data_IF_271219883155
#
_entry.id   IF_271219883155
#
_cell.length_a   1.000
_cell.length_b   1.000
_cell.length_c   1.000
_cell.angle_alpha   90.00
_cell.angle_beta   90.00
_cell.angle_gamma   90.00
#
_symmetry.space_group_name_H-M   'P 1'
#
loop_
_entity.id
_entity.type
_entity.pdbx_description
1 polymer ?
#
# COMPACT_ATOMS: atom_id res chain seq x y z
N UNK A 1 17.43 -51.29 85.21
CA UNK A 1 17.64 -49.99 84.54
C UNK A 1 17.45 -50.67 82.94
N UNK A 2 16.14 -50.11 82.05
CA UNK A 2 16.50 -48.78 81.51
C UNK A 2 17.56 -48.67 80.21
N UNK A 3 17.49 -49.03 79.24
CA UNK A 3 16.13 -48.41 78.65
C UNK A 3 16.66 -48.48 76.64
N UNK A 4 15.24 -48.75 75.94
CA UNK A 4 15.31 -48.45 74.56
C UNK A 4 16.69 -47.32 74.31
N UNK A 5 16.85 -47.51 72.86
CA UNK A 5 17.04 -46.62 71.78
C UNK A 5 17.70 -47.01 70.47
N UNK A 6 16.83 -47.03 69.57
CA UNK A 6 15.98 -46.54 68.41
C UNK A 6 17.48 -46.03 67.17
N UNK A 7 16.73 -46.93 66.25
CA UNK A 7 17.64 -46.11 64.72
C UNK A 7 17.42 -45.14 64.61
N UNK A 8 18.65 -44.65 64.04
CA UNK A 8 18.96 -43.06 63.02
C UNK A 8 19.21 -43.45 61.85
N UNK A 9 18.18 -43.97 60.50
CA UNK A 9 19.87 -43.87 59.47
C UNK A 9 19.82 -42.65 59.01
N UNK A 10 20.71 -41.86 58.57
CA UNK A 10 21.04 -40.59 58.36
C UNK A 10 21.13 -40.95 56.96
N UNK A 11 19.68 -40.51 56.12
CA UNK A 11 19.42 -40.32 54.57
C UNK A 11 20.46 -39.27 54.43
N UNK A 12 21.24 -39.13 53.63
CA UNK A 12 21.91 -37.75 52.92
C UNK A 12 21.12 -37.82 52.07
N UNK A 13 20.39 -36.39 51.94
CA UNK A 13 19.52 -36.03 50.66
C UNK A 13 20.60 -34.95 49.92
N UNK A 14 21.66 -35.57 49.43
CA UNK A 14 22.35 -34.44 48.05
C UNK A 14 21.17 -34.18 47.34
N UNK A 15 20.98 -33.02 47.30
CA UNK A 15 20.25 -31.87 46.18
C UNK A 15 21.03 -31.97 45.08
N UNK A 16 20.79 -32.60 44.39
CA UNK A 16 21.61 -32.37 42.79
C UNK A 16 20.84 -30.82 42.66
N UNK A 17 21.67 -29.56 42.91
CA UNK A 17 21.40 -28.82 42.14
C UNK A 17 21.36 -28.42 40.82
N UNK A 18 19.89 -28.55 40.09
CA UNK A 18 19.98 -28.26 38.80
C UNK A 18 20.34 -26.75 38.57
N UNK A 19 21.38 -26.50 37.87
CA UNK A 19 21.78 -25.12 37.18
C UNK A 19 20.32 -24.52 36.18
N UNK A 20 19.75 -24.06 37.14
CA UNK A 20 18.95 -22.82 36.17
C UNK A 20 19.28 -22.48 35.03
N UNK A 21 18.83 -22.73 33.84
CA UNK A 21 19.18 -21.99 32.57
C UNK A 21 19.27 -20.17 33.11
N UNK A 22 19.96 -19.56 33.02
CA UNK A 22 20.24 -18.22 33.36
C UNK A 22 19.67 -17.53 31.68
N UNK A 23 18.26 -17.29 32.05
CA UNK A 23 17.71 -16.67 30.66
C UNK A 23 18.57 -15.43 30.80
N UNK A 24 19.49 -15.38 29.08
CA UNK A 24 19.84 -14.54 29.10
C UNK A 24 19.28 -13.19 29.28
N UNK A 25 19.68 -12.13 30.33
CA UNK A 25 19.04 -10.81 30.27
C UNK A 25 19.01 -10.13 29.56
N UNK A 26 17.65 -9.74 28.91
CA UNK A 26 17.93 -8.72 27.03
C UNK A 26 18.98 -7.52 27.43
N UNK A 27 20.05 -7.35 26.74
CA UNK A 27 20.49 -6.53 26.66
C UNK A 27 20.01 -5.05 26.84
N UNK A 28 20.59 -4.03 27.24
CA UNK A 28 20.17 -2.59 27.47
C UNK A 28 20.45 -2.06 26.32
N UNK A 29 19.34 -1.74 25.60
CA UNK A 29 19.10 -1.01 24.59
C UNK A 29 19.03 0.69 24.25
N UNK A 30 20.11 1.80 24.17
CA UNK A 30 19.97 3.10 24.04
C UNK A 30 19.83 3.67 22.93
N UNK A 31 18.48 4.30 22.98
CA UNK A 31 17.94 5.09 21.67
C UNK A 31 17.95 6.38 21.98
N UNK A 32 18.55 7.82 20.72
CA UNK A 32 18.26 8.96 20.88
C UNK A 32 17.17 8.89 20.89
N UNK A 33 16.49 10.30 21.55
CA UNK A 33 15.38 11.16 21.82
C UNK A 33 16.55 12.82 21.20
N UNK A 34 15.19 13.20 20.16
CA UNK A 34 16.02 14.78 19.66
C UNK A 34 16.30 15.73 21.10
N UNK A 35 14.76 15.80 21.91
CA UNK A 35 14.63 17.24 22.97
C UNK A 35 14.69 16.42 24.12
N UNK A 36 14.01 16.86 24.96
CA UNK A 36 14.19 16.44 26.37
C UNK A 36 12.70 15.99 26.61
N UNK A 37 12.39 15.35 27.63
CA UNK A 37 10.87 15.38 27.72
C UNK A 37 10.33 16.16 28.02
N UNK A 38 9.31 16.77 27.38
CA UNK A 38 8.17 17.40 27.84
C UNK A 38 8.31 18.40 26.54
N UNK A 39 9.24 18.22 25.32
CA UNK A 39 9.79 18.92 24.48
C UNK A 39 9.28 17.95 23.26
N UNK A 40 9.30 18.89 21.85
CA UNK A 40 8.89 18.40 20.49
C UNK A 40 9.89 18.85 19.96
N UNK A 41 10.60 17.77 18.97
CA UNK A 41 11.25 18.95 18.05
C UNK A 41 10.41 19.67 16.58
N UNK A 42 10.88 21.22 16.61
CA UNK A 42 10.05 21.93 15.01
C UNK A 42 10.95 21.80 14.42
N UNK A 43 10.57 21.19 12.87
CA UNK A 43 11.44 20.99 11.64
C UNK A 43 11.36 22.30 11.05
N UNK A 44 10.39 23.18 11.27
CA UNK A 44 10.88 24.62 10.56
C UNK A 44 12.23 25.40 11.06
N UNK A 45 11.94 25.82 12.67
CA UNK A 45 13.33 26.72 13.20
C UNK A 45 14.45 25.76 13.69
N UNK A 46 13.92 24.19 13.35
CA UNK A 46 15.79 23.17 13.91
C UNK A 46 15.47 23.25 15.33
N UNK A 47 14.43 23.66 16.22
CA UNK A 47 15.18 23.94 17.73
C UNK A 47 13.34 23.39 18.13
N UNK A 48 14.15 22.69 19.37
CA UNK A 48 13.39 21.99 20.21
C UNK A 48 12.29 23.27 20.93
N UNK A 49 11.08 23.13 21.27
CA UNK A 49 9.88 23.66 21.61
C UNK A 49 9.27 22.73 23.06
N UNK A 50 9.11 23.77 24.16
CA UNK A 50 8.15 23.10 25.11
C UNK A 50 6.53 22.63 24.76
N UNK A 51 6.10 21.47 25.28
CA UNK A 51 4.57 21.09 25.34
C UNK A 51 4.85 19.90 24.27
N UNK A 52 5.71 19.41 24.64
CA UNK A 52 5.78 17.45 24.25
C UNK A 52 4.58 17.20 25.28
N UNK A 53 4.59 15.57 24.98
CA UNK A 53 3.77 14.59 25.45
C UNK A 53 4.95 13.84 26.25
N UNK A 54 4.84 14.27 27.43
CA UNK A 54 5.21 13.36 28.88
C UNK A 54 5.64 11.67 28.64
N UNK A 55 4.92 11.05 28.30
CA UNK A 55 4.81 9.95 27.73
C UNK A 55 4.66 9.47 26.56
N UNK A 56 6.12 9.28 25.35
CA UNK A 56 5.84 9.33 24.66
C UNK A 56 6.71 8.58 24.27
N UNK A 57 6.95 7.87 23.01
CA UNK A 57 7.46 6.07 22.66
C UNK A 57 6.89 5.76 21.14
N UNK A 58 7.72 5.66 20.20
CA UNK A 58 7.54 5.55 18.58
C UNK A 58 6.91 4.05 18.61
N UNK A 59 6.40 3.81 17.29
CA UNK A 59 6.30 1.96 16.97
C UNK A 59 7.63 1.90 16.89
N UNK A 60 7.42 0.41 17.98
CA UNK A 60 8.60 -0.60 17.73
C UNK A 60 7.83 -1.77 17.80
N UNK A 61 8.56 -2.31 16.60
CA UNK A 61 8.84 -3.81 15.88
C UNK A 61 9.73 -4.62 17.14
N UNK A 62 9.28 -5.64 17.42
CA UNK A 62 10.20 -6.79 18.29
C UNK A 62 10.50 -8.24 17.03
N UNK A 63 11.25 -8.23 16.48
CA UNK A 63 11.80 -9.05 15.45
C UNK A 63 11.27 -10.73 15.93
N UNK A 64 12.38 -10.99 17.28
CA UNK A 64 11.97 -12.05 18.14
C UNK A 64 10.94 -12.56 18.23
N UNK A 65 10.03 -11.61 18.53
CA UNK A 65 8.28 -11.98 18.57
C UNK A 65 7.53 -11.80 17.18
N UNK A 66 7.97 -11.26 15.89
CA UNK A 66 7.19 -11.06 15.15
C UNK A 66 6.34 -10.47 14.66
N UNK A 67 5.90 -9.26 15.68
CA UNK A 67 5.13 -7.93 16.39
C UNK A 67 5.21 -7.22 16.50
N UNK A 68 4.73 -5.25 16.94
CA UNK A 68 4.46 -4.56 17.11
C UNK A 68 4.81 -4.75 18.41
N UNK A 69 5.08 -4.06 19.02
CA UNK A 69 5.22 -3.59 20.77
C UNK A 69 3.65 -3.29 21.03
N UNK A 70 3.20 -3.39 22.02
CA UNK A 70 1.77 -3.16 22.07
C UNK A 70 1.46 -2.40 23.05
N UNK A 71 2.15 -1.86 24.32
CA UNK A 71 1.60 -1.19 25.23
C UNK A 71 2.19 0.44 24.79
N UNK A 72 1.02 0.98 24.10
CA UNK A 72 0.88 1.81 23.49
C UNK A 72 1.80 3.51 24.93
N UNK A 73 2.94 4.37 24.48
CA UNK A 73 3.21 4.89 25.45
C UNK A 73 4.35 4.47 26.37
N UNK A 74 3.94 3.28 26.53
CA UNK A 74 5.69 2.57 27.29
C UNK A 74 6.52 1.78 26.45
N UNK A 75 7.76 1.67 26.74
CA UNK A 75 8.87 1.34 25.95
C UNK A 75 9.22 -0.29 26.95
N UNK A 76 9.89 -0.88 26.18
CA UNK A 76 9.87 -2.29 26.28
C UNK A 76 11.15 -1.74 28.10
N UNK A 77 10.99 -3.10 28.56
CA UNK A 77 12.04 -2.81 29.87
C UNK A 77 13.63 -2.40 29.65
N UNK A 78 14.04 -3.00 28.62
CA UNK A 78 15.09 -3.42 28.45
C UNK A 78 15.48 -1.92 27.34
N UNK A 79 14.87 -0.87 26.62
CA UNK A 79 15.02 -0.02 26.25
C UNK A 79 14.90 1.08 26.70
N UNK A 80 15.99 2.36 26.70
CA UNK A 80 16.34 3.60 27.22
C UNK A 80 16.25 4.50 26.28
N UNK A 81 15.47 5.76 26.45
CA UNK A 81 15.94 7.17 25.46
C UNK A 81 16.71 7.92 26.23
N UNK A 82 17.71 8.17 25.97
CA UNK A 82 18.86 9.33 26.12
C UNK A 82 18.03 10.42 25.13
N UNK A 83 17.99 11.59 26.16
CA UNK A 83 17.40 12.91 25.84
C UNK A 83 17.97 13.83 25.21
N UNK A 84 18.02 14.58 25.08
CA UNK A 84 18.77 15.84 24.20
C UNK A 84 20.18 15.18 23.41
N UNK A 85 19.70 14.13 22.22
CA UNK A 85 21.13 13.63 21.40
C UNK A 85 20.82 13.87 20.19
N UNK A 86 21.29 14.74 19.34
CA UNK A 86 21.41 14.57 18.26
C UNK A 86 22.66 13.83 17.71
N UNK A 87 21.84 13.43 16.03
CA UNK A 87 22.70 12.38 15.44
C UNK A 87 24.18 13.25 15.35
N UNK A 88 25.26 12.22 15.51
CA UNK A 88 26.52 12.59 15.97
C UNK A 88 27.65 12.81 14.29
N UNK A 89 26.77 11.95 13.36
CA UNK A 89 27.41 11.42 11.91
C UNK A 89 27.12 12.87 11.19
N UNK A 90 26.06 14.15 11.22
CA UNK A 90 26.37 14.89 10.20
C UNK A 90 25.64 16.18 10.80
N UNK A 91 25.56 17.43 9.99
CA UNK A 91 25.67 18.89 10.91
C UNK A 91 24.15 19.13 9.96
N UNK A 92 23.82 18.38 9.08
CA UNK A 92 22.50 18.83 8.73
C UNK A 92 21.24 17.63 8.12
N UNK A 93 20.80 16.97 9.33
CA UNK A 93 19.86 15.73 9.12
C UNK A 93 18.69 15.94 8.31
N UNK A 94 18.43 14.54 7.17
CA UNK A 94 17.06 14.68 7.08
C UNK A 94 16.08 14.56 7.90
N UNK A 95 14.90 15.53 7.36
CA UNK A 95 13.40 15.22 8.81
C UNK A 95 12.50 14.63 8.03
N UNK A 96 12.24 13.42 8.78
CA UNK A 96 11.13 12.35 8.68
C UNK A 96 9.85 12.24 9.30
N UNK A 97 8.91 12.26 9.08
CA UNK A 97 7.59 12.10 9.62
C UNK A 97 7.69 10.73 10.61
N UNK A 98 7.11 10.90 11.69
CA UNK A 98 7.39 9.74 12.61
C UNK A 98 6.48 8.21 12.52
N UNK A 99 5.92 8.60 11.63
CA UNK A 99 4.59 7.51 11.28
C UNK A 99 5.31 6.72 9.76
N UNK A 100 6.36 7.41 9.43
CA UNK A 100 7.42 6.90 8.47
C UNK A 100 8.28 6.06 8.70
N UNK A 101 8.63 6.22 9.75
CA UNK A 101 9.81 5.38 10.69
C UNK A 101 9.32 4.31 11.68
N UNK A 102 10.11 2.95 11.90
CA UNK A 102 9.45 2.57 12.58
C UNK A 102 10.84 1.65 13.58
N UNK A 103 10.69 1.69 14.77
CA UNK A 103 11.92 1.40 15.59
C UNK A 103 12.00 0.02 15.88
N UNK A 104 13.28 -0.57 15.84
CA UNK A 104 13.34 -2.09 15.59
C UNK A 104 13.95 -2.41 17.67
N UNK A 105 13.65 -3.70 17.66
CA UNK A 105 13.67 -3.97 18.95
C UNK A 105 15.36 -4.19 19.28
N UNK A 106 16.42 -4.16 18.27
CA UNK A 106 17.77 -4.01 18.65
C UNK A 106 18.69 -2.59 18.98
N UNK A 107 17.44 -1.29 18.45
CA UNK A 107 17.71 0.04 18.67
C UNK A 107 17.58 0.99 17.37
N UNK A 108 17.91 -0.15 15.93
CA UNK A 108 18.24 0.94 14.66
C UNK A 108 17.00 1.09 14.11
N UNK A 109 16.52 2.34 13.89
CA UNK A 109 15.57 3.06 12.96
C UNK A 109 15.55 2.30 11.64
N UNK A 110 13.90 1.69 11.16
CA UNK A 110 13.72 1.24 9.87
C UNK A 110 12.98 2.38 9.47
N UNK A 111 13.67 2.77 8.14
CA UNK A 111 12.82 3.90 7.66
C UNK A 111 11.67 3.01 6.57
N UNK A 112 10.82 3.62 6.68
CA UNK A 112 9.54 2.51 5.87
C UNK A 112 9.52 2.88 4.17
N UNK A 113 9.87 4.12 4.04
CA UNK A 113 9.83 4.30 2.42
C UNK A 113 11.35 4.46 1.95
N UNK A 114 12.48 3.96 2.52
CA UNK A 114 13.69 3.53 2.06
C UNK A 114 14.17 2.10 2.17
N UNK A 115 13.34 1.41 2.99
CA UNK A 115 14.06 -0.25 2.92
C UNK A 115 14.64 -0.29 4.10
N UNK A 116 15.45 0.84 4.57
CA UNK A 116 16.97 0.59 5.13
C UNK A 116 17.00 0.92 6.67
N UNK A 117 18.01 0.21 7.12
CA UNK A 117 18.23 -0.01 8.81
C UNK A 117 19.07 1.31 8.91
N UNK A 118 18.92 2.20 10.02
CA UNK A 118 20.06 3.10 10.26
C UNK A 118 20.54 2.88 12.11
N UNK A 119 21.61 2.76 12.21
CA UNK A 119 22.27 3.05 13.43
C UNK A 119 21.80 3.99 14.29
N UNK A 120 21.79 3.96 15.60
CA UNK A 120 21.81 4.33 17.05
C UNK A 120 22.45 6.14 16.57
N UNK A 121 23.62 5.95 15.75
CA UNK A 121 24.35 7.15 16.11
C UNK A 121 23.92 7.67 15.03
N UNK A 122 23.04 7.47 13.68
CA UNK A 122 22.66 8.20 12.43
C UNK A 122 21.30 8.71 12.69
N UNK A 123 20.67 8.80 13.90
CA UNK A 123 19.19 9.59 14.10
C UNK A 123 19.38 9.74 15.71
N UNK A 124 18.29 10.66 15.09
CA UNK A 124 17.27 10.81 16.45
C UNK A 124 15.86 11.07 16.59
N UNK A 125 14.87 10.70 17.06
CA UNK A 125 13.76 10.46 17.04
C UNK A 125 13.21 10.99 18.13
N UNK A 126 11.91 12.21 18.04
CA UNK A 126 11.35 12.72 18.53
C UNK A 126 9.63 12.50 18.33
N UNK A 127 8.55 13.03 18.92
CA UNK A 127 7.62 12.67 19.04
C UNK A 127 6.47 13.00 17.44
N UNK A 128 6.95 13.64 16.83
CA UNK A 128 6.65 14.41 15.07
C UNK A 128 7.33 13.62 14.31
N UNK A 129 8.30 13.60 14.42
CA UNK A 129 9.40 13.73 13.48
C UNK A 129 10.80 12.98 13.75
N UNK A 130 11.12 11.98 12.98
CA UNK A 130 12.83 11.81 13.33
C UNK A 130 13.63 12.76 12.47
N UNK A 131 14.73 12.62 12.80
CA UNK A 131 16.35 13.49 12.47
C UNK A 131 17.47 11.80 12.17
N UNK A 132 17.49 12.18 10.35
CA UNK A 132 18.34 11.03 10.02
C UNK A 132 19.42 11.25 8.96
N UNK A 133 20.64 11.10 9.71
CA UNK A 133 21.71 11.10 8.62
C UNK A 133 21.55 10.78 7.43
N UNK A 134 22.12 11.24 6.34
CA UNK A 134 21.92 10.50 4.92
C UNK A 134 23.35 9.53 5.27
N UNK A 135 22.86 8.01 4.72
CA UNK A 135 24.16 7.21 4.55
C UNK A 135 25.00 7.89 3.63
N UNK A 136 26.07 7.87 3.80
CA UNK A 136 27.62 7.91 3.93
C UNK A 136 27.94 6.65 2.61
N UNK A 137 28.25 7.07 1.61
CA UNK A 137 28.27 5.92 0.55
C UNK A 137 29.09 4.58 0.72
N UNK A 138 28.72 3.79 1.10
CA UNK A 138 29.21 2.26 1.61
C UNK A 138 30.84 2.18 1.18
N UNK A 139 31.90 2.66 1.44
CA UNK A 139 33.41 2.91 1.71
C UNK A 139 34.66 3.12 2.22
N UNK A 140 34.12 3.99 3.37
CA UNK A 140 34.74 4.42 4.33
C UNK A 140 35.03 3.93 5.63
N UNK A 141 35.60 2.50 6.14
CA UNK A 141 35.43 2.16 7.17
C UNK A 141 37.29 2.93 7.75
N UNK A 142 37.23 3.60 8.99
CA UNK A 142 38.35 3.74 9.46
C UNK A 142 38.96 5.24 9.23
N UNK A 143 38.66 6.31 9.60
CA UNK A 143 40.65 7.23 10.18
C UNK A 143 40.44 7.98 9.02
N UNK A 144 40.90 9.37 9.33
CA UNK A 144 41.32 10.41 8.73
C UNK A 144 40.82 11.52 7.53
N UNK A 145 41.14 12.47 7.31
CA UNK A 145 40.47 13.56 6.60
C UNK A 145 41.02 13.12 5.36
N UNK A 146 39.58 13.12 4.47
CA UNK A 146 39.89 13.11 2.84
C UNK A 146 38.01 13.90 2.65
N UNK A 147 38.53 15.07 2.61
CA UNK A 147 37.57 15.92 1.68
C UNK A 147 37.35 15.31 0.41
N UNK A 148 36.71 14.16 0.07
CA UNK A 148 36.46 13.65 -1.54
C UNK A 148 35.48 14.67 -2.17
N UNK A 149 35.91 15.67 -2.97
CA UNK A 149 34.92 16.78 -3.93
C UNK A 149 33.50 15.69 -4.09
N UNK A 150 31.90 16.18 -3.17
CA UNK A 150 31.03 15.77 -3.92
C UNK A 150 30.36 16.51 -4.33
N UNK A 151 30.91 17.43 -5.47
CA UNK A 151 30.34 17.93 -6.24
C UNK A 151 30.20 17.31 -8.13
N UNK A 152 30.35 16.12 -8.21
CA UNK A 152 29.82 15.27 -9.25
C UNK A 152 28.98 13.93 -9.10
N UNK A 153 28.22 13.99 -7.82
CA UNK A 153 27.14 13.17 -7.70
C UNK A 153 25.91 14.04 -8.20
N UNK A 154 25.27 13.84 -9.21
CA UNK A 154 23.71 14.65 -9.46
C UNK A 154 23.29 14.40 -8.03
N UNK A 155 22.44 15.58 -8.02
CA UNK A 155 21.87 16.11 -6.54
C UNK A 155 20.73 14.74 -7.42
N UNK A 156 20.03 14.34 -6.53
CA UNK A 156 18.65 13.37 -6.80
C UNK A 156 17.75 14.46 -6.57
N UNK A 157 17.20 15.13 -8.23
CA UNK A 157 15.73 16.37 -8.03
C UNK A 157 14.40 15.76 -7.73
N UNK A 158 13.70 14.15 -8.00
CA UNK A 158 12.82 14.14 -8.03
C UNK A 158 12.96 12.65 -7.49
N UNK A 159 11.29 12.04 -6.52
CA UNK A 159 11.38 11.21 -6.10
C UNK A 159 10.24 10.44 -6.50
N UNK A 160 10.41 9.10 -6.90
CA UNK A 160 9.07 7.77 -7.38
C UNK A 160 9.42 7.18 -6.96
N UNK A 161 7.60 6.66 -6.69
CA UNK A 161 7.23 5.86 -5.48
C UNK A 161 7.32 4.14 -6.15
N UNK A 162 7.86 3.44 -5.30
CA UNK A 162 7.78 2.10 -6.09
C UNK A 162 6.83 1.29 -4.68
N UNK A 163 5.72 0.51 -5.38
CA UNK A 163 4.74 -0.15 -4.69
C UNK A 163 5.31 -0.80 -3.48
N UNK A 164 5.78 -1.81 -4.03
CA UNK A 164 6.25 -3.44 -3.03
C UNK A 164 7.77 -3.01 -2.75
N UNK A 165 8.25 -3.57 -1.48
CA UNK A 165 9.69 -3.49 -1.25
C UNK A 165 10.49 -4.08 -2.11
N UNK A 166 11.95 -4.29 -2.00
CA UNK A 166 12.89 -5.26 -2.56
C UNK A 166 12.48 -6.38 -2.39
N UNK A 167 12.28 -7.44 -3.33
CA UNK A 167 12.23 -8.58 -3.61
C UNK A 167 10.98 -9.09 -3.62
N UNK A 168 9.81 -8.08 -3.57
CA UNK A 168 8.11 -8.10 -3.57
C UNK A 168 7.98 -8.12 -5.53
N UNK A 169 6.56 -8.06 -5.57
CA UNK A 169 5.65 -7.98 -6.53
C UNK A 169 4.40 -7.74 -6.20
N UNK A 170 3.86 -7.09 -7.42
CA UNK A 170 2.15 -7.09 -6.70
C UNK A 170 1.20 -7.91 -7.32
N UNK A 171 0.77 -9.26 -6.49
CA UNK A 171 -0.16 -10.14 -7.03
C UNK A 171 -1.40 -9.54 -7.30
N UNK A 172 -2.08 -9.75 -8.27
CA UNK A 172 -3.39 -8.76 -8.64
C UNK A 172 -4.56 -9.88 -8.25
N UNK A 173 -4.34 -11.37 -8.17
CA UNK A 173 -5.16 -12.38 -7.73
C UNK A 173 -5.35 -11.96 -5.60
N UNK A 174 -4.20 -11.58 -5.52
CA UNK A 174 -3.85 -11.69 -4.06
C UNK A 174 -4.59 -10.34 -3.68
N UNK A 175 -4.36 -9.12 -4.14
CA UNK A 175 -4.32 -7.58 -4.16
C UNK A 175 -3.35 -6.72 -3.10
N UNK A 176 -2.11 -7.79 -2.91
CA UNK A 176 -1.34 -7.71 -1.92
C UNK A 176 -0.13 -7.71 -2.52
N UNK A 177 1.44 -6.96 -2.24
CA UNK A 177 2.53 -7.55 -2.39
C UNK A 177 3.09 -8.86 -1.94
N UNK A 178 3.32 -9.73 -3.35
CA UNK A 178 3.81 -10.97 -2.81
C UNK A 178 4.94 -11.06 -2.61
N UNK A 179 6.12 -11.87 -1.59
CA UNK A 179 7.37 -11.90 -1.92
C UNK A 179 7.70 -13.35 -2.98
N UNK A 180 8.22 -12.65 -3.26
CA UNK A 180 9.26 -13.67 -5.23
C UNK A 180 10.20 -14.54 -4.51
N UNK A 181 9.97 -15.46 -4.88
CA UNK A 181 10.54 -16.87 -4.47
C UNK A 181 12.28 -17.12 -5.06
N UNK A 182 12.57 -16.17 -5.92
CA UNK A 182 14.20 -16.33 -5.94
C UNK A 182 14.32 -15.00 -6.69
N UNK A 183 15.79 -15.05 -6.15
CA UNK A 183 16.50 -13.40 -6.51
C UNK A 183 16.43 -13.44 -8.31
N UNK A 184 15.32 -12.70 -9.35
CA UNK A 184 14.98 -12.57 -10.26
C UNK A 184 15.66 -11.64 -10.89
N UNK A 185 16.69 -11.48 -11.25
CA UNK A 185 17.17 -10.44 -12.28
C UNK A 185 16.24 -9.82 -13.48
N UNK A 186 14.99 -10.08 -13.83
CA UNK A 186 14.22 -9.98 -14.31
C UNK A 186 13.31 -9.04 -13.75
N UNK A 187 13.14 -8.78 -12.22
CA UNK A 187 12.31 -7.53 -11.52
C UNK A 187 13.10 -6.90 -10.73
N UNK A 188 14.50 -5.62 -12.09
CA UNK A 188 15.14 -5.07 -11.44
C UNK A 188 14.91 -4.33 -9.92
N UNK A 189 15.60 -4.03 -9.43
CA UNK A 189 15.49 -3.21 -8.24
C UNK A 189 14.96 -1.52 -8.49
N UNK A 190 15.83 -1.65 -9.85
CA UNK A 190 15.29 0.18 -10.56
C UNK A 190 14.35 -0.32 -11.41
N UNK A 191 13.06 0.09 -10.86
CA UNK A 191 12.11 0.47 -12.01
C UNK A 191 12.75 1.38 -13.37
N UNK A 192 13.01 2.73 -12.47
CA UNK A 192 13.82 4.07 -13.08
C UNK A 192 15.25 4.07 -13.32
N UNK A 193 15.68 3.77 -14.78
CA UNK A 193 17.16 3.76 -14.56
C UNK A 193 18.00 5.38 -14.89
N UNK A 194 17.14 6.35 -14.04
CA UNK A 194 18.09 7.71 -14.09
C UNK A 194 18.81 7.91 -12.76
N UNK A 195 19.78 8.73 -12.60
CA UNK A 195 20.42 9.32 -11.83
C UNK A 195 19.83 10.26 -11.18
N UNK A 196 18.98 11.11 -11.48
CA UNK A 196 18.52 12.01 -10.81
C UNK A 196 17.03 12.27 -10.15
N UNK A 197 16.29 10.68 -10.48
CA UNK A 197 15.22 10.25 -9.91
C UNK A 197 15.97 9.05 -8.33
N UNK A 198 15.62 9.36 -7.05
CA UNK A 198 15.74 8.68 -5.80
C UNK A 198 14.08 7.86 -6.01
N UNK A 199 14.84 6.79 -5.72
CA UNK A 199 13.60 5.53 -5.61
C UNK A 199 12.93 5.71 -3.90
N UNK A 200 11.42 5.71 -4.07
CA UNK A 200 11.54 5.41 -2.30
C UNK A 200 9.99 4.27 -2.37
N UNK A 201 9.68 4.21 -1.59
CA UNK A 201 8.87 2.33 -1.63
C UNK A 201 7.28 3.24 -0.56
N UNK A 202 6.49 2.77 -1.48
CA UNK A 202 5.01 3.00 -0.28
C UNK A 202 4.19 3.01 -1.49
N UNK A 203 2.31 2.67 -1.16
CA UNK A 203 1.79 3.05 -1.53
C UNK A 203 1.03 4.70 -1.84
N UNK A 204 0.42 4.74 -2.52
CA UNK A 204 -0.31 6.45 -2.39
C UNK A 204 -1.24 6.16 -1.35
N UNK A 205 -1.31 7.47 -0.58
CA UNK A 205 -2.46 7.54 0.58
C UNK A 205 -3.50 7.77 0.24
N UNK A 206 -4.45 6.77 -0.25
CA UNK A 206 -5.78 6.51 -0.34
C UNK A 206 -6.34 5.06 0.11
N UNK A 207 -7.77 5.21 -0.01
CA UNK A 207 -8.58 3.90 0.44
C UNK A 207 -8.60 2.30 -0.53
N UNK A 208 -8.77 2.78 -1.65
CA UNK A 208 -8.58 1.90 -3.09
C UNK A 208 -7.43 2.48 -3.90
N UNK A 209 -6.65 1.71 -4.52
CA UNK A 209 -5.39 1.74 -5.82
C UNK A 209 -6.12 0.96 -6.59
N UNK A 210 -5.94 1.51 -8.29
CA UNK A 210 -6.02 0.90 -9.26
C UNK A 210 -5.27 1.15 -10.06
N UNK A 211 -4.65 0.51 -11.08
CA UNK A 211 -3.68 0.44 -11.90
C UNK A 211 -4.14 1.30 -13.22
N UNK A 212 -3.55 2.38 -13.69
CA UNK A 212 -3.80 3.73 -14.55
C UNK A 212 -3.65 3.23 -15.51
N UNK A 213 -2.43 2.60 -15.66
CA UNK A 213 -1.93 1.88 -17.61
C UNK A 213 -0.24 1.11 -17.02
N UNK A 214 0.17 1.11 -18.32
CA UNK A 214 1.42 0.49 -18.20
C UNK A 214 2.33 1.60 -18.16
N UNK A 215 3.68 1.36 -17.29
CA UNK A 215 4.58 2.01 -17.14
C UNK A 215 5.89 2.55 -18.25
N UNK A 216 5.87 3.86 -19.20
CA UNK A 216 6.76 3.96 -19.79
C UNK A 216 8.01 4.94 -19.24
N UNK A 217 8.75 4.86 -19.36
CA UNK A 217 10.09 5.72 -18.68
C UNK A 217 10.45 7.06 -19.64
N UNK A 218 9.97 6.52 -20.83
CA UNK A 218 10.24 8.42 -21.81
C UNK A 218 9.30 9.02 -21.44
N UNK A 219 7.78 8.65 -20.97
CA UNK A 219 6.76 9.65 -20.21
C UNK A 219 7.19 10.10 -18.80
N UNK A 220 8.29 9.97 -18.21
CA UNK A 220 8.66 9.72 -17.08
C UNK A 220 9.54 11.86 -16.81
N UNK A 221 8.54 12.53 -16.33
CA UNK A 221 9.26 14.04 -16.36
C UNK A 221 10.04 13.67 -15.06
N UNK A 222 12.31 13.58 -15.43
CA UNK A 222 13.26 13.42 -14.32
C UNK A 222 12.94 14.18 -13.45
N UNK A 223 12.85 15.88 -13.66
CA UNK A 223 12.91 17.11 -12.90
C UNK A 223 12.16 16.97 -12.35
N UNK A 224 10.25 17.03 -12.27
CA UNK A 224 9.71 16.57 -11.62
C UNK A 224 8.61 15.27 -10.28
N UNK A 225 9.98 14.50 -11.24
CA UNK A 225 9.03 12.81 -11.01
C UNK A 225 7.64 12.53 -11.15
N UNK A 226 6.99 13.00 -12.27
CA UNK A 226 5.89 12.92 -12.61
C UNK A 226 5.51 12.48 -14.15
N UNK A 227 4.72 11.41 -13.87
CA UNK A 227 4.42 10.37 -15.11
C UNK A 227 3.12 10.74 -15.99
N UNK A 228 2.99 11.11 -16.95
CA UNK A 228 2.17 10.87 -17.81
C UNK A 228 1.51 9.25 -18.36
N UNK A 229 0.74 9.22 -18.40
CA UNK A 229 -0.26 7.84 -18.94
C UNK A 229 -0.45 8.04 -20.24
N UNK A 230 -0.89 6.51 -20.69
CA UNK A 230 -1.05 6.51 -22.07
C UNK A 230 -2.50 7.37 -22.14
N UNK A 231 -3.18 7.64 -21.76
CA UNK A 231 -4.73 8.25 -21.46
C UNK A 231 -4.62 9.67 -21.37
N UNK A 232 -3.22 10.44 -21.13
CA UNK A 232 -2.87 11.43 -21.50
C UNK A 232 -3.09 12.47 -20.12
N UNK A 233 -2.93 11.59 -19.11
CA UNK A 233 -3.44 12.05 -18.05
C UNK A 233 -1.88 12.20 -16.76
N UNK A 234 -1.60 13.02 -16.34
CA UNK A 234 -0.45 13.61 -15.77
C UNK A 234 -0.50 13.33 -13.99
N UNK A 235 0.24 12.23 -13.54
CA UNK A 235 0.77 12.61 -11.87
C UNK A 235 1.92 12.63 -11.30
N UNK A 236 1.47 13.38 -10.19
CA UNK A 236 2.64 14.05 -9.51
C UNK A 236 3.40 13.40 -8.70
N UNK A 237 4.42 13.09 -8.48
CA UNK A 237 5.20 12.62 -7.38
C UNK A 237 5.08 12.19 -6.22
N UNK A 238 4.49 11.13 -5.69
CA UNK A 238 3.54 10.60 -4.60
C UNK A 238 2.43 10.47 -4.95
N UNK A 239 1.20 10.85 -5.74
CA UNK A 239 -0.11 9.79 -5.88
C UNK A 239 -0.34 8.74 -6.99
N UNK A 240 1.44 8.20 -7.16
CA UNK A 240 1.29 7.01 -8.23
C UNK A 240 2.69 6.20 -7.65
N UNK A 241 2.08 5.26 -7.69
CA UNK A 241 3.69 4.08 -7.18
C UNK A 241 3.53 3.25 -8.77
N UNK A 242 5.03 2.73 -8.84
CA UNK A 242 5.42 2.43 -9.86
C UNK A 242 5.52 0.40 -9.33
N UNK A 243 5.32 -0.37 -10.06
CA UNK A 243 5.27 -1.69 -9.83
C UNK A 243 4.95 -2.98 -10.72
N UNK A 244 5.97 -4.09 -10.57
CA UNK A 244 5.61 -5.34 -11.27
C UNK A 244 4.43 -6.13 -10.97
N UNK A 245 3.65 -6.72 -12.25
CA UNK A 245 2.23 -7.53 -11.83
C UNK A 245 2.95 -8.79 -11.80
N UNK A 246 3.48 -9.91 -11.05
CA UNK A 246 3.23 -10.87 -10.88
C UNK A 246 2.25 -12.06 -12.19
N UNK A 247 2.98 -12.28 -12.81
CA UNK A 247 2.13 -12.85 -13.95
C UNK A 247 1.97 -11.97 -15.43
N UNK A 248 2.64 -10.88 -15.20
CA UNK A 248 2.72 -10.43 -16.48
C UNK A 248 3.92 -9.82 -17.13
N UNK A 249 4.13 -10.06 -18.56
CA UNK A 249 5.50 -10.14 -19.39
C UNK A 249 6.66 -8.96 -19.02
N UNK A 250 6.90 -9.02 -17.41
CA UNK A 250 8.09 -7.79 -17.33
C UNK A 250 7.26 -6.43 -16.97
N UNK A 251 6.37 -5.96 -17.59
CA UNK A 251 5.40 -4.57 -17.49
C UNK A 251 5.51 -4.07 -16.02
N UNK A 252 5.91 -2.79 -16.13
CA UNK A 252 6.02 -1.93 -14.59
C UNK A 252 4.41 -1.00 -15.24
N UNK A 253 3.46 -1.65 -13.86
CA UNK A 253 2.39 -0.69 -13.79
C UNK A 253 2.50 0.33 -13.20
N UNK A 254 1.23 1.52 -13.40
CA UNK A 254 1.35 2.34 -12.74
C UNK A 254 -0.17 2.55 -11.85
N UNK A 255 0.10 2.60 -10.34
CA UNK A 255 -0.83 2.33 -9.24
C UNK A 255 -1.09 3.81 -8.55
N UNK A 256 -2.69 4.20 -9.05
CA UNK A 256 -3.18 5.11 -8.65
C UNK A 256 -4.24 5.30 -7.73
N UNK A 257 -4.59 6.19 -6.87
CA UNK A 257 -5.97 5.77 -6.32
C UNK A 257 -7.31 5.97 -7.61
N UNK A 258 -8.10 5.45 -6.93
CA UNK A 258 -8.75 5.06 -7.93
C UNK A 258 -10.22 6.38 -7.88
N UNK A 259 -10.08 7.34 -7.20
CA UNK A 259 -10.54 8.50 -7.23
C UNK A 259 -10.02 9.61 -7.93
N UNK A 260 -9.22 9.18 -8.35
CA UNK A 260 -8.24 9.84 -9.36
C UNK A 260 -8.41 9.24 -10.75
N UNK A 261 -8.66 8.23 -10.69
CA UNK A 261 -9.06 7.41 -11.85
C UNK A 261 -10.71 7.85 -12.17
N UNK A 262 -11.24 8.93 -12.13
CA UNK A 262 -12.52 8.64 -12.58
C UNK A 262 -12.50 8.52 -14.38
N UNK A 263 -13.36 8.03 -14.84
CA UNK A 263 -13.33 7.45 -16.01
C UNK A 263 -13.72 8.55 -17.53
N UNK A 264 -12.23 8.87 -17.79
CA UNK A 264 -11.96 9.00 -18.80
C UNK A 264 -11.90 7.43 -20.14
N UNK A 265 -13.33 7.09 -20.41
CA UNK A 265 -13.64 5.93 -21.33
C UNK A 265 -12.30 4.97 -21.05
N UNK A 266 -12.78 4.33 -19.94
CA UNK A 266 -11.89 2.84 -20.28
C UNK A 266 -12.37 2.22 -21.45
N UNK A 267 -11.75 2.12 -22.83
CA UNK A 267 -11.84 1.10 -23.72
C UNK A 267 -11.19 -0.18 -22.83
N UNK A 268 -13.56 -0.60 -22.54
CA UNK A 268 -13.29 -2.11 -21.92
C UNK A 268 -13.19 -3.13 -22.78
N UNK A 269 -12.18 -3.67 -23.57
CA UNK A 269 -11.32 -3.99 -24.56
C UNK A 269 -11.58 -5.51 -23.41
N UNK A 270 -12.36 -6.13 -23.42
CA UNK A 270 -12.35 -7.54 -23.02
C UNK A 270 -14.19 -8.27 -22.64
N UNK A 271 -15.06 -7.65 -22.53
CA UNK A 271 -16.14 -7.66 -22.41
C UNK A 271 -17.48 -7.97 -23.35
N UNK A 272 -17.22 -7.28 -25.21
CA UNK A 272 -18.17 -7.04 -25.83
C UNK A 272 -18.40 -8.04 -26.66
N UNK A 273 -18.00 -9.43 -26.46
CA UNK A 273 -18.56 -10.52 -27.20
C UNK A 273 -20.29 -10.70 -26.83
N UNK A 274 -20.33 -11.11 -25.40
CA UNK A 274 -21.77 -11.06 -24.79
C UNK A 274 -22.32 -10.04 -24.86
N UNK A 275 -22.35 -8.21 -24.69
CA UNK A 275 -22.77 -7.55 -24.33
C UNK A 275 -23.51 -7.35 -26.39
N UNK A 276 -22.45 -7.74 -27.33
CA UNK A 276 -23.48 -7.47 -28.39
C UNK A 276 -24.12 -8.35 -29.15
N UNK A 277 -23.93 -9.98 -28.39
CA UNK A 277 -24.82 -11.27 -28.94
C UNK A 277 -26.18 -10.40 -28.22
N UNK A 278 -26.46 -9.58 -26.97
CA UNK A 278 -27.48 -9.42 -26.12
C UNK A 278 -28.25 -8.21 -27.12
N UNK A 279 -27.46 -7.48 -27.05
CA UNK A 279 -28.06 -5.68 -27.61
C UNK A 279 -28.19 -6.84 -29.00
N UNK A 280 -27.64 -7.76 -29.76
CA UNK A 280 -28.50 -7.87 -31.11
C UNK A 280 -29.82 -8.94 -30.94
N UNK A 281 -29.55 -9.89 -30.35
CA UNK A 281 -30.93 -10.86 -30.00
C UNK A 281 -31.89 -9.75 -29.43
N UNK A 282 -31.94 -8.77 -28.78
CA UNK A 282 -32.96 -7.96 -28.35
C UNK A 282 -33.33 -7.05 -29.44
N UNK A 283 -32.89 -6.48 -30.31
CA UNK A 283 -33.23 -5.73 -31.56
C UNK A 283 -33.99 -6.49 -32.59
N UNK A 284 -33.36 -7.87 -32.75
CA UNK A 284 -34.03 -8.78 -33.71
C UNK A 284 -35.81 -9.13 -32.67
N UNK A 285 -35.72 -9.86 -31.74
CA UNK A 285 -36.29 -9.84 -31.12
C UNK A 285 -37.80 -8.96 -31.50
N UNK A 286 -37.52 -7.91 -31.23
CA UNK A 286 -38.24 -6.44 -31.25
C UNK A 286 -38.87 -6.03 -32.56
N UNK A 287 -37.93 -6.46 -33.48
CA UNK A 287 -38.77 -6.50 -34.88
C UNK A 287 -39.93 -7.32 -35.50
N UNK A 288 -39.41 -8.88 -35.13
CA UNK A 288 -40.04 -9.38 -35.07
C UNK A 288 -41.76 -9.59 -34.15
N UNK A 289 -41.24 -9.27 -33.09
CA UNK A 289 -42.61 -8.68 -32.49
C UNK A 289 -43.28 -7.80 -32.55
N UNK A 290 -42.42 -6.58 -33.18
CA UNK A 290 -43.62 -5.62 -33.82
C UNK A 290 -43.93 -6.01 -35.19
N UNK A 291 -43.94 -7.10 -36.21
CA UNK A 291 -44.38 -7.87 -37.46
C UNK A 291 -45.46 -8.21 -36.52
N UNK A 292 -45.44 -9.14 -36.04
CA UNK A 292 -46.49 -10.11 -35.24
C UNK A 292 -47.20 -9.16 -34.47
N UNK A 293 -47.48 -7.95 -34.20
CA UNK A 293 -48.31 -7.72 -33.15
C UNK A 293 -49.44 -6.12 -34.64
N UNK A 294 -47.94 -5.54 -35.71
CA UNK A 294 -48.52 -5.69 -36.70
C UNK A 294 -49.86 -6.25 -37.83
N UNK A 295 -49.00 -7.87 -37.61
CA UNK A 295 -49.97 -8.50 -38.37
C UNK A 295 -51.37 -9.22 -37.76
N UNK A 296 -50.92 -9.15 -35.74
CA UNK A 296 -52.17 -9.21 -35.22
C UNK A 296 -53.16 -8.25 -35.53
N UNK A 297 -53.07 -6.86 -35.36
CA UNK A 297 -53.69 -6.29 -35.38
C UNK A 297 -54.43 -5.75 -37.20
N UNK A 298 -54.03 -6.24 -38.51
CA UNK A 298 -54.60 -6.02 -39.58
C UNK A 298 -55.36 -7.33 -40.05
N UNK A 299 -55.03 -8.58 -38.74
CA UNK A 299 -55.96 -10.21 -39.62
C UNK A 299 -56.92 -10.27 -38.42
N UNK A 300 -57.98 -9.46 -38.42
CA UNK A 300 -58.85 -10.00 -36.98
C UNK A 300 -59.75 -11.34 -37.55
N UNK A 301 -59.08 -12.32 -36.45
CA UNK A 301 -59.54 -13.65 -36.73
C UNK A 301 -61.36 -13.71 -36.34
N UNK A 302 -62.02 -13.67 -36.85
CA UNK A 302 -63.78 -13.53 -36.52
C UNK A 302 -64.48 -14.71 -35.78
N UNK A 303 -63.74 -15.62 -35.34
CA UNK A 303 -63.83 -16.39 -34.13
C UNK A 303 -63.63 -16.92 -32.89
N UNK A 304 -62.57 -15.93 -32.66
CA UNK A 304 -61.78 -16.30 -31.34
C UNK A 304 -62.16 -15.03 -30.63
N UNK A 305 -62.86 -13.63 -30.70
CA UNK A 305 -62.16 -12.46 -29.95
C UNK A 305 -61.48 -12.37 -29.07
N UNK A 306 -62.13 -12.99 -27.90
CA UNK A 306 -60.85 -13.19 -26.77
C UNK A 306 -59.76 -14.15 -26.60
N UNK A 307 -59.41 -14.92 -27.54
CA UNK A 307 -57.86 -15.49 -27.60
C UNK A 307 -57.26 -14.57 -28.50
N UNK A 308 -57.70 -13.58 -29.71
CA UNK A 308 -56.95 -12.88 -30.18
C UNK A 308 -56.59 -11.77 -29.15
N UNK A 309 -57.44 -11.23 -28.42
CA UNK A 309 -57.19 -10.01 -27.43
C UNK A 309 -56.35 -10.03 -26.21
N UNK A 310 -56.10 -11.59 -26.26
CA UNK A 310 -55.29 -12.04 -24.94
C UNK A 310 -53.55 -12.23 -25.26
N UNK A 311 -54.12 -12.97 -26.85
CA UNK A 311 -52.76 -13.05 -27.33
C UNK A 311 -52.12 -11.96 -28.18
N UNK A 312 -52.86 -10.84 -28.41
CA UNK A 312 -52.38 -9.55 -28.70
C UNK A 312 -51.89 -7.97 -27.63
N UNK A 313 -52.24 -8.35 -26.74
CA UNK A 313 -52.11 -8.00 -25.25
C UNK A 313 -50.37 -8.57 -24.40
N UNK A 314 -50.13 -10.02 -24.97
CA UNK A 314 -49.17 -10.55 -24.43
C UNK A 314 -48.18 -10.29 -25.43
N UNK A 315 -48.25 -10.09 -26.75
CA UNK A 315 -47.14 -9.89 -27.83
C UNK A 315 -46.97 -8.24 -27.46
N UNK A 316 -48.06 -7.46 -27.04
CA UNK A 316 -47.87 -5.71 -26.87
C UNK A 316 -46.70 -6.25 -25.60
N UNK A 317 -47.22 -6.92 -24.50
CA UNK A 317 -45.87 -6.72 -23.20
C UNK A 317 -44.61 -7.42 -23.13
N UNK A 318 -44.17 -7.86 -23.85
CA UNK A 318 -42.94 -8.37 -24.33
C UNK A 318 -42.65 -7.49 -25.17
N UNK A 319 -42.90 -6.79 -26.13
CA UNK A 319 -42.19 -5.70 -26.90
C UNK A 319 -42.11 -4.74 -25.74
N UNK A 320 -43.04 -4.60 -25.12
CA UNK A 320 -42.41 -3.22 -24.28
C UNK A 320 -40.87 -3.41 -23.77
N UNK A 321 -41.27 -4.59 -22.99
CA UNK A 321 -40.02 -5.59 -22.43
C UNK A 321 -38.58 -5.38 -22.47
N UNK A 322 -38.90 -6.11 -24.07
CA UNK A 322 -37.56 -5.42 -24.33
C UNK A 322 -37.15 -4.28 -25.76
N UNK A 323 -37.58 -3.80 -25.58
CA UNK A 323 -37.59 -2.45 -26.07
C UNK A 323 -36.59 -1.39 -24.81
N UNK A 324 -37.35 -1.77 -23.28
CA UNK A 324 -36.76 -1.11 -21.93
C UNK A 324 -35.35 -2.15 -21.78
N UNK A 325 -35.49 -3.11 -22.29
CA UNK A 325 -33.99 -3.39 -21.92
C UNK A 325 -33.07 -3.14 -23.06
N UNK A 326 -33.30 -3.17 -24.41
CA UNK A 326 -32.27 -2.54 -24.90
C UNK A 326 -32.14 -1.16 -25.04
N UNK A 327 -32.78 -0.36 -24.54
CA UNK A 327 -32.44 0.96 -24.28
C UNK A 327 -31.53 1.13 -22.81
N UNK A 328 -32.07 0.42 -21.62
CA UNK A 328 -31.06 0.15 -20.63
C UNK A 328 -29.50 -0.38 -21.17
N UNK A 329 -29.71 -1.41 -22.15
CA UNK A 329 -28.04 -1.82 -22.69
C UNK A 329 -27.22 -0.90 -23.78
N UNK A 330 -28.23 -0.02 -24.15
CA UNK A 330 -27.53 1.06 -25.15
C UNK A 330 -27.22 2.34 -24.29
N UNK A 331 -27.78 2.58 -23.07
CA UNK A 331 -27.39 3.37 -22.77
C UNK A 331 -26.76 3.53 -21.24
N UNK A 332 -26.49 2.40 -21.12
CA UNK A 332 -24.93 1.80 -19.74
C UNK A 332 -25.10 2.68 -19.17
N UNK A 333 -24.39 3.96 -18.33
CA UNK A 333 -23.94 4.82 -17.46
C UNK A 333 -24.54 6.01 -17.99
N UNK A 334 -25.10 6.13 -19.30
CA UNK A 334 -25.73 7.58 -19.49
C UNK A 334 -26.99 8.42 -18.83
N UNK A 335 -27.49 6.91 -18.25
CA UNK A 335 -28.99 7.53 -17.69
C UNK A 335 -28.70 7.82 -16.03
N UNK A 336 -28.55 9.40 -15.66
CA UNK A 336 -28.21 9.69 -14.26
C UNK A 336 -29.82 10.42 -13.87
N UNK A 337 -30.40 9.73 -13.11
CA UNK A 337 -31.52 10.41 -12.32
C UNK A 337 -32.61 9.55 -12.57
N UNK A 338 -34.16 10.54 -11.96
CA UNK A 338 -35.23 9.77 -11.70
C UNK A 338 -35.71 8.85 -13.04
N UNK A 339 -34.96 8.83 -14.34
CA UNK A 339 -35.58 8.25 -15.46
C UNK A 339 -35.05 6.52 -15.24
N UNK A 340 -33.62 6.34 -14.10
CA UNK A 340 -33.66 5.31 -13.85
C UNK A 340 -34.20 4.64 -13.38
N UNK A 341 -34.55 5.04 -12.51
CA UNK A 341 -35.46 4.34 -11.27
C UNK A 341 -36.94 4.17 -11.81
N UNK A 342 -37.13 4.90 -13.01
CA UNK A 342 -38.61 4.51 -13.62
C UNK A 342 -38.61 3.15 -14.44
N UNK A 343 -37.49 3.33 -14.74
CA UNK A 343 -37.01 1.99 -15.83
C UNK A 343 -36.80 0.58 -15.51
N UNK A 344 -36.49 0.55 -14.23
CA UNK A 344 -36.10 -0.54 -13.39
C UNK A 344 -37.14 -0.67 -12.90
N UNK A 345 -38.42 0.06 -12.31
CA UNK A 345 -39.83 -0.23 -11.82
C UNK A 345 -40.50 -0.45 -12.94
N UNK A 346 -40.46 -0.59 -14.07
CA UNK A 346 -41.42 -1.24 -14.83
C UNK A 346 -41.29 -2.71 -14.96
#
# INVERSE_FOLDING_TARGET
MNGLVSLVAIVALSSVAVPALAGTRPQEVRINKCCRLGEYYNAIDRVCFAGGIAKWVPKIFLPAKGQLYKDVGAAPPFMKFAEQQLPESCAIPTVYAVDLVTLMGNGSLFLNQKHVLVPVADYCIDERVALVCPARPDGLLDGAGGQMDSLQAPEKTSVVLRCCGTNFAYDKGNRTCSRLTRGHELYDSRIVHSPYVELSYGFPACKEHAIAGVFEESRLQEQTGSVTTDSGKIFSSGEFCLEHVRDDDRKVYVFTCSEHFQPASVPINKQDGRLVLYSAGLLISTIFLAATLATGLLVPSQHHVLHWRCQTHYVACLLVGDLLLAITQLSGNSITGPACTMIDFC
#
